data_IF_262549593456
#
_entry.id   IF_262549593456
#
_cell.length_a   1.000
_cell.length_b   1.000
_cell.length_c   1.000
_cell.angle_alpha   90.00
_cell.angle_beta   90.00
_cell.angle_gamma   90.00
#
_symmetry.space_group_name_H-M   'P 1'
#
loop_
_entity.id
_entity.type
_entity.pdbx_description
1 polymer ?
#
# COMPACT_ATOMS: atom_id res chain seq x y z
N UNK A 1 24.47 -13.44 -33.75
CA UNK A 1 22.77 -12.54 -33.19
C UNK A 1 23.17 -11.99 -31.74
N UNK A 2 23.33 -10.74 -31.44
CA UNK A 2 23.44 -9.97 -30.24
C UNK A 2 21.86 -10.03 -29.57
N UNK A 3 21.40 -10.89 -28.81
CA UNK A 3 19.96 -11.11 -28.07
C UNK A 3 19.87 -9.53 -27.13
N UNK A 4 19.25 -9.09 -27.81
CA UNK A 4 18.43 -7.32 -27.09
C UNK A 4 18.27 -7.52 -25.81
N UNK A 5 18.67 -7.50 -24.53
CA UNK A 5 17.85 -7.30 -23.10
C UNK A 5 16.19 -7.01 -23.42
N UNK A 6 15.75 -8.26 -22.98
CA UNK A 6 14.61 -7.81 -22.53
C UNK A 6 14.17 -6.31 -21.73
N UNK A 7 13.34 -5.30 -22.41
CA UNK A 7 13.39 -3.74 -21.79
C UNK A 7 11.91 -4.33 -21.08
N UNK A 8 11.51 -2.86 -20.92
CA UNK A 8 10.18 -2.61 -20.24
C UNK A 8 9.22 -2.73 -21.96
N UNK A 9 7.89 -3.44 -21.99
CA UNK A 9 6.98 -3.48 -23.14
C UNK A 9 5.88 -3.12 -22.42
N UNK A 10 5.13 -2.48 -23.66
CA UNK A 10 3.52 -2.43 -23.34
C UNK A 10 2.93 -3.61 -23.34
N UNK A 11 2.22 -4.46 -22.78
CA UNK A 11 1.50 -5.46 -22.53
C UNK A 11 0.20 -5.35 -23.70
N UNK A 12 -0.51 -4.87 -23.41
CA UNK A 12 -1.51 -4.02 -24.20
C UNK A 12 -2.04 -2.35 -23.84
N UNK A 13 -2.49 -2.02 -25.25
CA UNK A 13 -2.87 -0.81 -25.18
C UNK A 13 -4.70 -1.03 -25.14
N UNK A 14 -5.04 -0.93 -23.80
CA UNK A 14 -6.48 -1.09 -23.35
C UNK A 14 -7.53 -0.55 -24.07
N UNK A 15 -7.08 0.81 -23.38
CA UNK A 15 -8.19 2.10 -24.50
C UNK A 15 -8.12 2.51 -26.12
N UNK A 16 -8.02 1.78 -27.08
CA UNK A 16 -7.67 2.17 -28.07
C UNK A 16 -7.91 3.25 -28.89
N UNK A 17 -6.73 3.93 -29.08
CA UNK A 17 -7.11 5.69 -29.11
C UNK A 17 -5.81 6.68 -28.64
N UNK A 18 -6.18 7.39 -27.78
CA UNK A 18 -5.24 8.90 -27.25
C UNK A 18 -6.02 9.16 -25.76
N UNK A 19 -6.77 8.02 -25.32
CA UNK A 19 -7.28 8.08 -24.00
C UNK A 19 -6.67 7.59 -23.01
N UNK A 20 -6.34 7.78 -21.53
CA UNK A 20 -5.55 6.68 -20.60
C UNK A 20 -6.64 5.49 -19.95
N UNK A 21 -5.90 4.15 -20.27
CA UNK A 21 -6.91 3.51 -19.70
C UNK A 21 -7.26 2.92 -17.86
N UNK A 22 -6.41 4.55 -17.50
CA UNK A 22 -7.00 4.49 -15.84
C UNK A 22 -6.16 3.34 -14.99
N UNK A 23 -5.32 2.67 -15.33
CA UNK A 23 -4.93 1.55 -14.99
C UNK A 23 -4.52 1.83 -13.03
N UNK A 24 -5.74 0.95 -12.23
CA UNK A 24 -5.32 1.08 -10.95
C UNK A 24 -5.45 -0.19 -9.83
N UNK A 25 -5.05 -0.41 -8.74
CA UNK A 25 -5.74 -1.68 -8.12
C UNK A 25 -4.83 -2.72 -8.02
N UNK A 26 -3.27 -2.58 -8.99
CA UNK A 26 -2.86 -3.85 -9.24
C UNK A 26 -2.43 -4.74 -7.76
N UNK A 27 -2.92 -5.77 -8.12
CA UNK A 27 -2.80 -7.10 -7.50
C UNK A 27 -2.40 -8.26 -7.85
N UNK A 28 -1.52 -8.65 -7.16
CA UNK A 28 -0.75 -10.45 -7.36
C UNK A 28 -2.08 -11.23 -6.86
N UNK A 29 -2.86 -12.42 -7.46
CA UNK A 29 -3.28 -13.19 -7.10
C UNK A 29 -2.49 -14.59 -7.38
N UNK A 30 -1.72 -15.13 -6.70
CA UNK A 30 -1.26 -16.21 -7.40
C UNK A 30 -0.29 -16.32 -8.57
N UNK A 31 0.08 -15.32 -8.62
CA UNK A 31 0.66 -15.19 -10.12
C UNK A 31 0.25 -14.41 -11.43
N UNK A 32 -1.08 -14.09 -11.05
CA UNK A 32 -1.98 -13.79 -12.22
C UNK A 32 -1.99 -12.07 -11.77
N UNK A 33 -2.32 -10.98 -12.55
CA UNK A 33 -2.42 -10.22 -12.27
C UNK A 33 -3.46 -9.66 -11.99
N UNK A 34 -4.29 -8.50 -10.98
CA UNK A 34 -5.69 -8.04 -10.94
C UNK A 34 -5.78 -6.90 -11.15
N UNK A 35 -6.20 -6.10 -11.61
CA UNK A 35 -6.25 -4.65 -11.90
C UNK A 35 -7.38 -4.15 -12.57
N UNK A 36 -7.86 -3.12 -11.83
CA UNK A 36 -8.98 -1.82 -12.71
C UNK A 36 -8.60 -1.37 -13.80
N UNK A 37 -9.31 -1.10 -15.18
CA UNK A 37 -8.86 -0.45 -16.06
C UNK A 37 -10.17 -0.19 -17.24
N UNK A 38 -9.82 0.82 -18.14
CA UNK A 38 -11.14 1.24 -18.80
C UNK A 38 -10.75 1.19 -20.24
N UNK A 39 -11.61 0.52 -20.71
CA UNK A 39 -11.44 0.43 -22.09
C UNK A 39 -12.35 1.34 -23.66
N UNK A 40 -12.39 2.35 -22.54
CA UNK A 40 -13.36 3.12 -23.67
C UNK A 40 -14.72 2.32 -23.78
N UNK A 41 -15.26 1.10 -23.52
CA UNK A 41 -16.41 0.79 -24.35
C UNK A 41 -17.22 0.14 -22.66
N UNK A 42 -16.80 -0.28 -21.52
CA UNK A 42 -17.00 -0.79 -20.60
C UNK A 42 -16.67 0.50 -19.02
N UNK A 43 -15.77 1.14 -19.31
CA UNK A 43 -15.33 2.21 -18.19
C UNK A 43 -14.88 1.22 -17.40
N UNK A 44 -14.08 1.92 -16.28
CA UNK A 44 -13.36 1.33 -15.28
C UNK A 44 -13.99 0.04 -14.90
N UNK A 45 -13.38 -1.41 -15.11
CA UNK A 45 -13.32 -2.44 -14.50
C UNK A 45 -12.57 -3.30 -14.12
N UNK A 46 -13.04 -4.71 -13.84
CA UNK A 46 -12.53 -5.72 -13.57
C UNK A 46 -11.38 -6.44 -14.39
N UNK A 47 -10.10 -6.32 -14.86
CA UNK A 47 -9.37 -6.57 -15.43
C UNK A 47 -8.09 -7.86 -15.25
N UNK A 48 -7.47 -8.53 -15.79
CA UNK A 48 -6.67 -9.55 -15.36
C UNK A 48 -5.47 -9.71 -16.47
N UNK A 49 -3.96 -9.51 -16.09
CA UNK A 49 -2.94 -10.23 -16.98
C UNK A 49 -2.07 -11.25 -16.70
N UNK A 50 -1.61 -11.81 -17.69
CA UNK A 50 -0.36 -12.95 -17.72
C UNK A 50 0.84 -12.44 -18.12
N UNK A 51 0.83 -11.04 -18.30
CA UNK A 51 1.98 -10.21 -18.91
C UNK A 51 1.87 -10.78 -20.43
N UNK A 52 0.98 -11.20 -20.97
CA UNK A 52 0.96 -11.44 -22.44
C UNK A 52 -0.27 -10.66 -23.19
N UNK A 53 -0.51 -9.91 -24.27
CA UNK A 53 -1.72 -8.99 -24.87
C UNK A 53 -2.52 -10.60 -24.43
N UNK A 54 -2.56 -11.52 -24.96
CA UNK A 54 -3.27 -12.25 -25.36
C UNK A 54 -4.05 -13.02 -24.00
N UNK A 55 -3.43 -12.71 -22.82
CA UNK A 55 -3.34 -12.86 -21.64
C UNK A 55 -4.36 -11.65 -20.61
N UNK A 56 -4.02 -10.31 -21.26
CA UNK A 56 -4.49 -9.10 -21.21
C UNK A 56 -6.58 -9.50 -21.42
N UNK A 57 -7.26 -9.32 -20.51
CA UNK A 57 -8.59 -9.38 -21.08
C UNK A 57 -9.76 -8.47 -20.01
N UNK A 58 -10.45 -8.32 -19.90
CA UNK A 58 -11.71 -7.78 -18.88
C UNK A 58 -12.47 -8.82 -18.51
N UNK A 59 -11.83 -9.24 -16.90
CA UNK A 59 -12.77 -10.10 -16.47
C UNK A 59 -14.35 -10.42 -16.55
N UNK A 60 -14.84 -9.43 -16.44
CA UNK A 60 -16.48 -8.66 -16.38
C UNK A 60 -16.51 -7.59 -15.89
N UNK A 61 -17.21 -7.09 -17.27
CA UNK A 61 -18.54 -5.39 -17.16
C UNK A 61 -19.27 -5.92 -16.02
N UNK A 62 -18.79 -5.35 -14.79
CA UNK A 62 -20.11 -5.43 -13.31
C UNK A 62 -20.52 -4.14 -13.67
N UNK A 63 -20.66 -2.80 -14.07
CA UNK A 63 -21.62 -2.27 -14.39
C UNK A 63 -21.86 -1.69 -16.01
N UNK A 64 -23.00 -2.91 -16.31
CA UNK A 64 -23.44 -2.80 -17.80
C UNK A 64 -23.29 -1.65 -18.84
N UNK A 65 -22.39 -1.31 -19.69
CA UNK A 65 -22.08 -0.36 -20.55
C UNK A 65 -20.75 0.58 -19.97
N UNK A 66 -20.97 1.92 -20.29
CA UNK A 66 -19.71 2.33 -20.87
C UNK A 66 -19.40 3.20 -18.88
N UNK A 67 -20.19 2.84 -17.80
CA UNK A 67 -20.27 3.46 -16.71
C UNK A 67 -19.01 2.54 -15.80
N UNK A 68 -18.11 3.02 -15.14
CA UNK A 68 -17.29 2.00 -14.14
C UNK A 68 -17.88 1.72 -13.38
N UNK A 69 -17.70 0.67 -12.64
CA UNK A 69 -17.80 0.35 -11.37
C UNK A 69 -16.58 0.84 -10.32
N UNK A 70 -17.29 0.97 -9.24
CA UNK A 70 -16.43 2.03 -8.48
C UNK A 70 -15.60 0.52 -7.67
N UNK A 71 -14.96 -0.52 -8.30
CA UNK A 71 -14.27 -1.47 -7.51
C UNK A 71 -13.25 -0.77 -6.01
N UNK A 72 -13.10 -1.33 -5.43
CA UNK A 72 -12.25 -1.30 -3.91
C UNK A 72 -11.63 -2.16 -3.56
N UNK A 73 -10.20 -2.06 -3.27
CA UNK A 73 -9.65 -3.09 -2.41
C UNK A 73 -9.52 -4.52 -2.90
N UNK A 74 -9.23 -4.59 -3.64
CA UNK A 74 -8.89 -5.72 -4.25
C UNK A 74 -7.93 -6.63 -3.19
N UNK A 75 -8.62 -7.61 -2.65
CA UNK A 75 -8.00 -8.66 -1.75
C UNK A 75 -7.64 -10.05 -2.32
N UNK A 76 -6.55 -10.44 -2.41
CA UNK A 76 -6.13 -11.94 -2.37
C UNK A 76 -6.90 -12.59 -1.14
N UNK A 77 -7.70 -13.69 -1.17
CA UNK A 77 -7.42 -14.50 -0.52
C UNK A 77 -7.95 -16.00 -1.16
N UNK A 78 -7.28 -17.49 -1.09
CA UNK A 78 -6.95 -18.48 -1.44
C UNK A 78 -7.26 -18.67 -2.65
N UNK A 79 -6.15 -17.84 -3.37
CA UNK A 79 -6.08 -17.43 -4.90
C UNK A 79 -7.10 -17.27 -5.50
N UNK A 80 -7.91 -16.07 -4.83
CA UNK A 80 -9.08 -15.49 -5.68
C UNK A 80 -8.92 -14.25 -5.26
N UNK A 81 -9.64 -13.45 -5.85
CA UNK A 81 -9.39 -11.73 -5.34
C UNK A 81 -11.33 -11.38 -4.93
N UNK A 82 -11.47 -11.29 -3.94
CA UNK A 82 -12.41 -10.45 -2.83
C UNK A 82 -12.26 -8.90 -2.79
N UNK A 83 -13.39 -8.28 -3.20
CA UNK A 83 -13.14 -6.47 -3.47
C UNK A 83 -15.13 -6.13 -3.51
N UNK A 84 -14.75 -4.98 -2.88
CA UNK A 84 -15.66 -4.08 -2.58
C UNK A 84 -16.30 -3.09 -4.47
N UNK A 85 -17.16 -3.51 -4.23
CA UNK A 85 -18.46 -2.75 -5.45
C UNK A 85 -19.29 -1.84 -4.98
N UNK A 86 -19.25 -0.46 -4.69
CA UNK A 86 -20.73 0.67 -4.30
C UNK A 86 -20.90 -0.80 -2.58
N UNK A 87 -22.33 -0.87 -2.55
CA UNK A 87 -22.33 -1.74 -1.44
C UNK A 87 -22.49 -3.08 -1.14
N UNK A 88 -21.52 -3.45 -1.87
CA UNK A 88 -21.52 -4.99 -2.37
C UNK A 88 -20.17 -5.61 -1.90
N UNK A 89 -20.45 -6.80 -1.49
CA UNK A 89 -19.33 -7.96 -1.51
C UNK A 89 -18.88 -8.17 -2.85
N UNK A 90 -17.93 -8.82 -3.49
CA UNK A 90 -17.30 -9.30 -4.74
C UNK A 90 -16.74 -10.31 -4.58
N UNK A 91 -16.45 -11.54 -5.34
CA UNK A 91 -15.44 -12.02 -5.46
C UNK A 91 -15.54 -12.75 -7.02
N UNK A 92 -13.74 -12.91 -7.26
CA UNK A 92 -13.48 -13.39 -8.77
C UNK A 92 -12.84 -14.46 -8.74
N UNK A 93 -12.43 -15.28 -9.68
CA UNK A 93 -11.22 -16.68 -9.99
C UNK A 93 -10.45 -15.82 -11.30
N UNK A 94 -11.16 -14.89 -11.65
CA UNK A 94 -10.18 -14.71 -12.81
C UNK A 94 -11.09 -15.07 -14.40
N UNK A 95 -12.51 -15.30 -13.90
CA UNK A 95 -13.43 -15.69 -14.99
C UNK A 95 -14.86 -14.81 -15.05
N UNK A 96 -15.52 -14.62 -15.86
CA UNK A 96 -16.92 -14.10 -15.56
C UNK A 96 -17.62 -14.83 -15.15
N UNK A 97 -17.90 -16.01 -15.22
CA UNK A 97 -18.36 -16.75 -14.90
C UNK A 97 -18.19 -17.08 -12.88
N UNK A 98 -17.13 -16.80 -12.71
CA UNK A 98 -16.21 -17.54 -11.41
C UNK A 98 -16.45 -15.91 -10.42
N UNK A 99 -16.96 -14.91 -11.41
CA UNK A 99 -16.97 -13.21 -10.82
C UNK A 99 -18.68 -13.59 -9.96
N UNK A 100 -18.60 -13.55 -9.20
CA UNK A 100 -20.32 -13.26 -8.64
C UNK A 100 -20.17 -12.31 -7.43
N UNK A 101 -21.43 -11.79 -7.01
CA UNK A 101 -22.00 -10.93 -5.87
C UNK A 101 -21.72 -11.83 -4.68
N UNK A 102 -21.39 -11.55 -3.50
CA UNK A 102 -21.49 -12.48 -2.65
C UNK A 102 -22.44 -11.99 -1.35
N UNK A 103 -22.36 -10.72 -1.31
CA UNK A 103 -23.61 -9.97 -0.21
C UNK A 103 -23.59 -8.96 -0.97
N UNK A 104 -24.88 -7.73 -0.69
CA UNK A 104 -25.19 -6.28 -0.67
C UNK A 104 -25.39 -6.18 0.89
N UNK A 105 -25.23 -5.09 1.41
CA UNK A 105 -24.79 -4.38 2.73
C UNK A 105 -26.08 -3.05 2.54
N UNK A 106 -26.58 -3.03 3.55
CA UNK A 106 -27.34 -1.24 3.34
C UNK A 106 -26.51 -0.39 3.22
N UNK A 107 -26.84 1.08 2.36
CA UNK A 107 -26.43 2.07 2.31
C UNK A 107 -26.87 3.05 3.02
N UNK A 108 -27.09 2.99 4.03
CA UNK A 108 -27.88 4.44 4.56
C UNK A 108 -26.42 5.06 5.07
N UNK A 109 -26.73 6.27 4.82
CA UNK A 109 -25.03 7.21 4.98
C UNK A 109 -24.53 7.88 3.70
N UNK A 110 -24.86 6.50 2.47
CA UNK A 110 -23.67 6.84 1.45
C UNK A 110 -21.75 6.49 1.67
N UNK A 111 -22.20 5.70 3.24
CA UNK A 111 -20.99 4.98 3.23
C UNK A 111 -20.90 3.64 2.69
N UNK A 112 -19.79 3.77 1.47
CA UNK A 112 -19.66 2.59 0.43
C UNK A 112 -19.41 1.21 1.52
N UNK A 113 -19.85 0.53 2.02
CA UNK A 113 -19.64 -0.64 2.73
C UNK A 113 -19.40 -1.90 1.56
N UNK A 114 -18.51 -3.01 1.66
CA UNK A 114 -18.04 -2.97 2.98
C UNK A 114 -16.27 -2.53 2.56
N UNK A 115 -15.85 -2.13 3.85
CA UNK A 115 -14.23 -1.61 3.78
C UNK A 115 -13.55 -2.52 4.70
N UNK A 116 -12.19 -1.81 4.60
CA UNK A 116 -11.25 -2.24 5.28
C UNK A 116 -10.86 -3.61 4.92
N UNK A 117 -10.89 -4.32 3.92
CA UNK A 117 -10.88 -5.57 3.59
C UNK A 117 -9.68 -5.79 3.97
N UNK A 118 -9.37 -7.27 4.85
CA UNK A 118 -8.31 -7.77 5.64
C UNK A 118 -8.03 -9.27 5.16
N UNK A 119 -7.37 -10.12 4.41
CA UNK A 119 -6.64 -11.15 4.42
C UNK A 119 -6.94 -11.53 6.18
N UNK A 120 -7.08 -12.83 6.55
CA UNK A 120 -6.86 -13.25 7.95
C UNK A 120 -7.45 -14.97 7.90
N UNK A 121 -6.54 -15.77 7.65
CA UNK A 121 -6.27 -17.00 8.07
C UNK A 121 -7.04 -17.87 6.78
N UNK A 122 -7.16 -17.53 5.43
CA UNK A 122 -8.03 -18.01 4.56
C UNK A 122 -9.35 -17.01 4.58
N UNK A 123 -9.48 -16.23 5.19
CA UNK A 123 -10.66 -15.58 4.95
C UNK A 123 -10.46 -13.98 5.10
N UNK A 124 -11.97 -13.41 4.44
CA UNK A 124 -11.86 -12.34 4.41
C UNK A 124 -12.32 -11.32 6.02
N UNK A 125 -12.35 -10.76 6.21
CA UNK A 125 -12.74 -9.94 7.43
C UNK A 125 -12.92 -8.55 6.89
N UNK A 126 -13.81 -7.79 7.88
CA UNK A 126 -14.10 -5.99 7.10
C UNK A 126 -15.21 -5.79 7.84
N UNK A 127 -15.17 -4.68 7.74
CA UNK A 127 -16.54 -3.42 8.14
C UNK A 127 -17.24 -4.09 7.58
N UNK A 128 -18.46 -4.25 7.86
CA UNK A 128 -19.78 -4.36 7.25
C UNK A 128 -21.02 -3.66 8.12
N UNK A 129 -21.84 -3.17 7.21
CA UNK A 129 -23.02 -2.66 7.80
C UNK A 129 -24.49 -3.16 7.75
N UNK A 130 -25.17 -3.66 9.04
CA UNK A 130 -26.42 -3.72 8.24
C UNK A 130 -27.25 -2.86 9.74
N UNK A 131 -28.97 -2.59 9.53
CA UNK A 131 -29.93 -1.40 9.97
C UNK A 131 -29.96 -2.29 11.57
N UNK A 132 -30.14 -3.52 12.04
CA UNK A 132 -30.01 -4.07 13.22
C UNK A 132 -28.79 -4.13 14.12
N UNK A 133 -27.11 -3.81 13.82
CA UNK A 133 -26.01 -4.06 14.36
C UNK A 133 -25.26 -2.80 14.08
N UNK A 134 -25.59 -2.32 13.29
CA UNK A 134 -24.90 -1.20 12.95
C UNK A 134 -23.37 -1.18 11.90
N UNK A 135 -22.41 -0.44 12.22
CA UNK A 135 -21.12 -0.93 11.78
C UNK A 135 -20.20 -2.15 12.45
N UNK A 136 -19.82 -2.83 11.83
CA UNK A 136 -19.80 -4.10 12.91
C UNK A 136 -18.55 -4.68 12.19
N UNK A 137 -17.98 -6.12 12.55
CA UNK A 137 -17.31 -6.81 12.19
C UNK A 137 -17.70 -8.11 11.54
N UNK A 138 -17.16 -8.64 10.13
CA UNK A 138 -17.85 -9.21 9.36
C UNK A 138 -16.79 -10.19 9.04
N UNK A 139 -17.19 -11.24 8.72
CA UNK A 139 -16.55 -12.14 7.72
C UNK A 139 -16.99 -12.92 6.38
N UNK A 140 -16.14 -13.24 5.67
CA UNK A 140 -16.69 -14.09 4.57
C UNK A 140 -15.53 -15.01 4.09
N UNK A 141 -15.79 -16.21 4.04
CA UNK A 141 -15.16 -17.85 3.39
C UNK A 141 -14.91 -17.41 1.77
N UNK A 142 -15.69 -16.44 0.75
CA UNK A 142 -15.50 -16.05 0.01
C UNK A 142 -16.91 -16.95 -0.66
N UNK A 143 -17.84 -17.25 -0.04
CA UNK A 143 -19.74 -17.88 -0.30
C UNK A 143 -20.33 -16.86 0.11
N UNK A 144 -21.91 -16.47 -0.56
CA UNK A 144 -22.36 -15.79 0.15
C UNK A 144 -23.08 -16.12 1.52
N UNK A 145 -22.93 -17.62 1.60
CA UNK A 145 -23.77 -18.03 2.97
C UNK A 145 -22.47 -18.00 4.27
N UNK A 146 -21.13 -18.11 3.33
CA UNK A 146 -20.18 -17.71 4.84
C UNK A 146 -19.93 -16.32 4.74
N UNK A 147 -21.11 -15.59 4.11
CA UNK A 147 -20.61 -13.73 4.14
C UNK A 147 -21.26 -13.66 5.56
N UNK A 148 -20.80 -12.92 6.72
CA UNK A 148 -21.95 -12.80 7.74
C UNK A 148 -20.91 -12.18 8.56
N UNK A 149 -21.67 -11.43 9.67
CA UNK A 149 -21.70 -10.62 10.92
C UNK A 149 -20.75 -11.67 11.75
N UNK A 150 -19.55 -11.30 11.90
CA UNK A 150 -19.05 -12.09 13.07
C UNK A 150 -18.81 -11.86 14.61
N UNK A 151 -19.01 -10.56 14.55
CA UNK A 151 -18.87 -9.67 15.98
C UNK A 151 -19.43 -8.52 15.98
N UNK A 152 -20.62 -8.67 17.10
CA UNK A 152 -21.63 -7.43 17.42
C UNK A 152 -20.76 -7.13 18.47
N UNK A 153 -20.11 -5.85 18.38
CA UNK A 153 -19.13 -5.16 19.69
C UNK A 153 -19.64 -4.58 20.23
N UNK A 154 -21.08 -3.18 20.16
CA UNK A 154 -21.62 -2.15 20.43
C UNK A 154 -23.16 -2.86 20.34
N UNK A 155 -23.74 -3.95 21.18
CA UNK A 155 -25.00 -4.53 21.24
C UNK A 155 -26.13 -3.32 20.40
N UNK A 156 -26.66 -3.46 19.34
CA UNK A 156 -27.85 -3.03 18.73
C UNK A 156 -27.59 -2.43 17.78
N UNK A 157 -28.54 -0.80 16.93
CA UNK A 157 -27.60 -0.57 16.17
C UNK A 157 -26.72 0.22 16.43
N UNK A 158 -25.95 0.57 16.98
CA UNK A 158 -25.13 1.21 17.49
C UNK A 158 -23.69 0.99 16.51
N UNK A 159 -22.72 1.49 15.62
CA UNK A 159 -21.55 0.83 15.24
C UNK A 159 -19.88 0.79 16.20
N UNK A 160 -19.84 -0.27 16.05
CA UNK A 160 -18.03 -0.26 16.16
C UNK A 160 -17.02 0.35 15.27
N UNK A 161 -17.55 0.42 13.91
CA UNK A 161 -16.53 1.25 13.36
C UNK A 161 -15.09 -0.05 13.07
N UNK A 162 -14.84 -1.67 13.27
CA UNK A 162 -13.77 -1.59 13.25
C UNK A 162 -12.74 -1.67 12.01
N UNK A 163 -11.49 -1.37 12.10
CA UNK A 163 -10.23 -0.67 11.24
C UNK A 163 -9.21 -1.29 12.06
N UNK A 164 -8.24 -0.56 10.95
CA UNK A 164 -6.90 -0.80 11.28
C UNK A 164 -6.15 -2.22 11.54
N UNK A 165 -7.02 -3.57 10.53
CA UNK A 165 -6.27 -4.97 11.11
C UNK A 165 -5.13 -5.47 10.72
N UNK A 166 -4.57 -5.87 11.72
CA UNK A 166 -3.19 -6.86 11.76
C UNK A 166 -3.26 -8.28 12.35
N UNK A 167 -2.55 -9.17 12.14
CA UNK A 167 -1.83 -10.50 12.73
C UNK A 167 -1.38 -10.26 13.09
N UNK A 168 -1.37 -10.31 14.45
CA UNK A 168 -0.07 -10.56 15.41
C UNK A 168 -0.32 -12.23 15.92
N UNK A 169 0.78 -12.96 16.13
CA UNK A 169 0.84 -13.57 16.63
C UNK A 169 0.01 -15.04 16.30
N UNK A 170 -0.87 -14.91 15.28
CA UNK A 170 -2.06 -15.73 14.62
C UNK A 170 -3.23 -15.23 15.30
N UNK A 171 -3.30 -14.18 15.85
CA UNK A 171 -4.56 -12.95 16.22
C UNK A 171 -4.85 -12.07 15.72
N UNK A 172 -6.47 -11.87 15.05
CA UNK A 172 -6.13 -10.96 14.74
C UNK A 172 -6.77 -9.53 16.06
N UNK A 173 -5.43 -8.18 15.44
CA UNK A 173 -5.66 -6.99 16.19
C UNK A 173 -6.44 -5.90 15.06
N UNK A 174 -7.22 -5.07 15.87
CA UNK A 174 -8.05 -4.36 14.76
C UNK A 174 -8.81 -3.16 16.35
N UNK A 175 -9.08 -1.82 15.81
CA UNK A 175 -9.50 -0.61 16.33
C UNK A 175 -10.92 -1.14 16.42
N UNK A 176 -11.74 -0.51 17.77
CA UNK A 176 -13.06 -0.52 17.19
C UNK A 176 -13.30 0.34 18.44
N UNK A 177 -14.38 1.53 18.35
CA UNK A 177 -14.58 2.12 18.56
C UNK A 177 -15.61 1.95 19.82
N UNK A 178 -15.87 1.95 21.49
CA UNK A 178 -17.02 1.60 22.25
C UNK A 178 -17.85 2.64 22.89
N UNK A 179 -18.82 2.16 22.71
CA UNK A 179 -20.01 3.37 22.66
C UNK A 179 -20.44 3.71 23.77
N UNK A 180 -20.12 2.85 24.43
CA UNK A 180 -20.83 2.51 26.32
C UNK A 180 -19.20 3.25 26.69
N UNK A 181 -18.42 3.63 26.75
CA UNK A 181 -17.10 3.74 27.55
C UNK A 181 -17.00 5.45 26.80
N UNK A 182 -17.54 5.61 25.10
CA UNK A 182 -17.00 6.65 24.45
C UNK A 182 -15.70 6.94 24.30
N UNK A 183 -14.90 5.55 23.82
CA UNK A 183 -13.50 5.83 23.59
C UNK A 183 -13.19 4.40 22.39
N UNK A 184 -11.87 5.16 21.74
CA UNK A 184 -11.40 4.07 21.27
C UNK A 184 -10.63 3.17 21.51
N UNK A 185 -11.02 1.63 21.40
CA UNK A 185 -10.09 0.43 22.06
C UNK A 185 -9.28 -0.03 20.78
N UNK A 186 -7.84 -0.51 21.50
CA UNK A 186 -7.41 -1.63 20.51
C UNK A 186 -7.94 -2.92 21.23
N UNK A 187 -8.46 -4.11 20.11
CA UNK A 187 -8.95 -5.36 20.67
C UNK A 187 -7.78 -6.28 19.95
N UNK A 188 -8.12 -7.67 20.18
CA UNK A 188 -8.00 -8.90 19.64
C UNK A 188 -9.03 -9.51 19.89
N UNK A 189 -8.77 -10.15 18.88
CA UNK A 189 -9.66 -10.94 18.31
C UNK A 189 -9.38 -12.92 18.64
N UNK A 190 -8.99 -13.53 19.22
CA UNK A 190 -8.77 -14.67 19.98
C UNK A 190 -9.52 -15.92 19.24
N UNK A 191 -9.12 -17.04 18.12
CA UNK A 191 -9.79 -18.06 17.90
C UNK A 191 -10.92 -17.91 17.06
N UNK A 192 -11.29 -16.64 16.39
CA UNK A 192 -12.44 -15.86 15.87
C UNK A 192 -13.79 -15.88 17.34
N UNK A 193 -13.19 -15.94 18.58
CA UNK A 193 -14.42 -15.92 19.28
C UNK A 193 -14.50 -14.68 20.44
N UNK A 194 -12.93 -14.56 20.76
CA UNK A 194 -12.96 -14.12 22.27
C UNK A 194 -11.90 -12.72 21.46
N UNK A 195 -12.93 -11.91 22.27
CA UNK A 195 -12.05 -10.64 21.93
C UNK A 195 -11.94 -10.06 23.36
N UNK A 196 -10.36 -9.61 23.38
CA UNK A 196 -9.77 -9.06 24.53
C UNK A 196 -9.05 -7.82 24.13
N UNK A 197 -9.28 -6.84 25.29
CA UNK A 197 -9.09 -5.66 24.95
C UNK A 197 -7.29 -5.55 25.34
N UNK A 198 -6.82 -4.71 24.79
CA UNK A 198 -5.27 -4.48 24.67
C UNK A 198 -4.85 -3.38 25.13
N UNK A 199 -6.34 -2.43 25.02
CA UNK A 199 -5.86 -0.78 25.53
C UNK A 199 -7.20 0.03 25.09
N UNK A 200 -6.92 1.05 26.01
CA UNK A 200 -7.78 2.44 25.51
C UNK A 200 -7.19 3.13 25.02
N UNK A 201 -7.68 3.69 24.25
CA UNK A 201 -7.06 4.71 23.32
C UNK A 201 -7.31 6.12 23.71
N UNK A 202 -9.07 6.10 24.14
CA UNK A 202 -9.10 7.62 24.05
C UNK A 202 -10.27 8.12 23.27
N UNK A 203 -11.04 9.32 23.37
CA UNK A 203 -12.62 9.41 22.90
C UNK A 203 -12.31 10.26 21.14
N UNK A 204 -10.58 11.02 21.00
CA UNK A 204 -10.34 11.06 19.86
C UNK A 204 -9.17 10.61 18.91
N UNK A 205 -8.85 9.42 19.77
CA UNK A 205 -7.83 8.56 18.80
C UNK A 205 -8.39 8.22 17.73
N UNK A 206 -7.61 8.15 16.76
CA UNK A 206 -7.40 6.86 15.24
C UNK A 206 -6.16 6.02 15.25
N UNK A 207 -6.03 4.94 15.40
CA UNK A 207 -4.74 4.23 14.09
C UNK A 207 -5.09 4.57 12.72
N UNK A 208 -3.64 5.23 12.34
CA UNK A 208 -3.65 5.70 11.33
C UNK A 208 -3.13 4.42 10.15
N UNK A 209 -1.76 3.78 11.12
CA UNK A 209 -1.16 2.54 10.77
C UNK A 209 -0.46 1.38 11.78
N UNK A 210 -0.58 0.39 11.41
CA UNK A 210 -0.13 -0.81 11.99
C UNK A 210 1.24 -1.76 11.26
N UNK A 211 1.71 -1.97 11.94
CA UNK A 211 3.52 -2.53 11.49
C UNK A 211 3.50 -3.55 12.94
N UNK A 212 3.27 -5.38 12.11
CA UNK A 212 4.15 -6.28 13.30
C UNK A 212 5.53 -6.52 12.83
N UNK A 213 6.12 -6.63 13.85
CA UNK A 213 7.78 -6.96 13.45
C UNK A 213 8.26 -7.88 14.51
N UNK A 214 8.10 -9.52 14.35
CA UNK A 214 8.51 -10.06 15.26
C UNK A 214 6.70 -10.66 16.24
N UNK A 215 7.20 -10.89 16.97
CA UNK A 215 5.67 -10.47 18.66
C UNK A 215 5.41 -9.31 18.68
N UNK A 216 5.68 -8.32 17.91
CA UNK A 216 5.27 -6.59 18.44
C UNK A 216 4.59 -6.48 17.59
N UNK A 217 3.21 -5.24 18.05
CA UNK A 217 2.49 -4.73 16.83
C UNK A 217 2.92 -3.10 17.18
N UNK A 218 3.73 -2.69 16.43
CA UNK A 218 3.50 -1.00 16.38
C UNK A 218 2.73 -0.44 15.66
N UNK A 219 2.29 0.92 16.05
CA UNK A 219 0.73 1.88 15.80
C UNK A 219 1.06 2.81 15.96
N UNK A 220 0.90 3.54 15.14
CA UNK A 220 0.97 4.99 14.71
C UNK A 220 -0.94 5.13 14.71
N UNK A 221 -0.96 6.24 15.75
CA UNK A 221 -1.98 6.41 15.87
C UNK A 221 -2.06 8.01 16.27
N UNK A 222 -3.64 8.88 15.43
CA UNK A 222 -3.24 10.22 16.38
C UNK A 222 -3.93 10.23 17.38
N UNK A 223 -3.86 11.38 18.66
CA UNK A 223 -4.46 11.43 20.00
C UNK A 223 -5.25 12.78 20.20
N UNK A 224 -6.14 13.51 20.15
CA UNK A 224 -6.33 14.77 20.59
C UNK A 224 -5.75 15.33 19.09
N UNK A 225 -5.50 14.94 18.03
CA UNK A 225 -5.00 15.49 16.79
C UNK A 225 -3.49 15.25 16.83
N UNK A 226 -2.85 14.53 18.04
CA UNK A 226 -1.48 14.38 17.92
C UNK A 226 -1.27 13.16 17.36
N UNK A 227 -0.16 12.98 16.16
CA UNK A 227 0.22 11.65 15.93
C UNK A 227 1.56 11.30 16.93
N UNK A 228 1.18 9.79 17.27
CA UNK A 228 2.14 9.20 18.14
C UNK A 228 2.26 7.82 17.70
N UNK A 229 3.42 6.81 18.04
CA UNK A 229 4.46 5.58 18.04
C UNK A 229 3.75 4.90 19.41
N UNK A 230 3.44 3.59 19.00
CA UNK A 230 3.11 3.38 20.47
C UNK A 230 3.50 1.38 20.00
N UNK A 231 3.79 0.98 21.04
CA UNK A 231 3.61 -0.36 20.66
C UNK A 231 3.22 -1.84 21.56
N UNK A 232 2.59 -2.95 21.38
CA UNK A 232 2.19 -3.70 22.55
C UNK A 232 2.81 -5.47 22.08
N UNK A 233 2.88 -6.05 22.54
CA UNK A 233 2.99 -7.99 22.58
C UNK A 233 1.69 -8.63 22.04
N UNK A 234 1.14 -7.83 22.34
CA UNK A 234 -0.86 -8.55 21.90
C UNK A 234 -1.41 -8.88 23.39
N UNK A 235 -0.88 -8.87 24.14
CA UNK A 235 -1.15 -9.50 25.97
C UNK A 235 -1.71 -7.83 26.23
N UNK A 236 -2.73 -8.16 26.89
CA UNK A 236 -3.47 -7.06 27.82
C UNK A 236 -2.42 -6.33 29.28
N UNK A 237 -2.18 -4.69 29.00
CA UNK A 237 -1.51 -4.15 29.79
C UNK A 237 0.45 -4.14 29.15
N UNK A 238 0.27 -4.39 28.59
CA UNK A 238 1.47 -4.39 27.32
C UNK A 238 1.72 -3.35 26.38
N UNK A 239 0.55 -2.37 26.04
CA UNK A 239 0.68 -1.05 25.48
C UNK A 239 1.36 -0.19 25.61
N UNK A 240 2.67 0.24 25.11
CA UNK A 240 3.27 1.71 25.35
C UNK A 240 3.23 2.43 24.56
N UNK A 241 3.22 3.61 25.12
CA UNK A 241 3.63 4.83 23.58
C UNK A 241 5.18 5.20 23.75
N UNK A 242 6.13 4.89 22.66
CA UNK A 242 7.56 5.20 22.41
C UNK A 242 7.83 6.60 22.32
N UNK A 243 6.74 7.12 21.27
CA UNK A 243 6.84 8.59 21.00
C UNK A 243 5.88 9.80 20.47
N UNK A 244 5.60 10.93 20.70
CA UNK A 244 4.63 11.52 20.56
C UNK A 244 5.20 13.14 19.64
N UNK A 245 4.84 13.16 18.74
CA UNK A 245 4.81 14.69 17.77
C UNK A 245 4.69 15.69 18.51
N UNK A 246 3.76 15.94 19.31
CA UNK A 246 3.70 16.90 20.48
C UNK A 246 4.64 17.95 20.60
N UNK A 247 5.77 17.63 20.75
CA UNK A 247 6.83 18.54 21.42
C UNK A 247 7.62 18.76 19.87
N UNK A 248 6.98 18.14 18.57
CA UNK A 248 7.93 18.96 17.14
C UNK A 248 6.72 19.71 16.60
N UNK A 249 5.95 20.30 17.31
CA UNK A 249 5.06 21.36 15.90
C UNK A 249 4.82 20.66 15.01
N UNK A 250 4.68 19.24 14.46
CA UNK A 250 4.67 18.84 13.18
C UNK A 250 3.43 17.34 12.77
N UNK A 251 2.68 17.67 11.95
CA UNK A 251 1.13 16.94 11.97
C UNK A 251 1.24 15.43 11.42
N UNK A 252 2.51 14.56 11.09
CA UNK A 252 2.01 13.26 10.98
C UNK A 252 3.41 12.85 11.32
N UNK A 253 3.05 11.13 11.40
CA UNK A 253 4.42 9.87 11.34
C UNK A 253 3.82 9.76 9.58
N UNK A 254 5.06 9.74 8.76
CA UNK A 254 5.03 9.06 7.31
C UNK A 254 5.69 7.91 7.60
N UNK A 255 5.32 6.99 6.74
CA UNK A 255 5.66 5.54 6.38
C UNK A 255 5.73 4.50 7.93
N UNK A 256 5.87 3.36 8.05
CA UNK A 256 6.28 2.39 8.82
C UNK A 256 7.23 1.36 8.11
N UNK A 257 8.32 1.17 8.36
CA UNK A 257 8.68 0.02 7.71
C UNK A 257 9.43 -0.81 8.41
N UNK A 258 9.44 -1.62 8.67
CA UNK A 258 10.35 -3.08 9.40
C UNK A 258 12.13 -3.30 8.99
N UNK A 259 12.80 -3.11 10.01
CA UNK A 259 14.63 -3.03 9.25
C UNK A 259 15.24 -3.60 10.30
N UNK A 260 15.64 -5.05 10.42
CA UNK A 260 16.50 -5.63 11.37
C UNK A 260 15.63 -5.84 12.87
N UNK A 261 14.31 -6.06 12.68
CA UNK A 261 13.71 -6.20 13.85
C UNK A 261 13.54 -4.32 14.37
N UNK A 262 13.67 -3.54 14.03
CA UNK A 262 13.33 -2.38 14.59
C UNK A 262 12.21 -1.61 13.47
N UNK A 263 11.86 -0.38 13.96
CA UNK A 263 10.75 0.33 13.28
C UNK A 263 11.29 1.67 13.06
N UNK A 264 11.64 2.04 11.13
CA UNK A 264 12.03 2.84 10.91
C UNK A 264 10.45 3.74 9.91
N UNK A 265 10.66 4.86 10.97
CA UNK A 265 9.34 5.86 10.46
C UNK A 265 9.82 7.43 10.02
N UNK A 266 9.19 8.08 9.54
CA UNK A 266 9.47 9.64 9.17
C UNK A 266 8.91 10.61 9.90
N UNK A 267 9.18 11.41 10.70
CA UNK A 267 8.18 13.11 10.87
C UNK A 267 9.16 14.58 10.55
N UNK A 268 7.91 14.98 9.81
CA UNK A 268 9.19 15.72 9.03
C UNK A 268 9.95 15.62 7.90
N UNK A 269 11.27 16.08 8.31
CA UNK A 269 12.29 15.99 7.10
C UNK A 269 13.21 14.78 7.92
N UNK A 270 12.50 14.20 8.89
CA UNK A 270 13.60 13.42 10.19
C UNK A 270 13.20 12.16 9.67
N UNK A 271 14.41 11.30 9.54
CA UNK A 271 14.33 9.41 10.19
C UNK A 271 14.65 9.36 11.21
N UNK A 272 13.07 8.20 11.47
CA UNK A 272 13.83 8.13 13.41
C UNK A 272 13.66 6.63 12.99
N UNK A 273 14.33 6.09 13.99
CA UNK A 273 14.30 4.35 14.74
C UNK A 273 13.39 4.12 15.82
N UNK A 274 13.03 3.17 15.81
CA UNK A 274 12.40 2.40 17.49
C UNK A 274 13.31 0.93 17.40
N UNK A 275 13.14 0.84 17.83
CA UNK A 275 13.36 -1.01 18.84
C UNK A 275 12.29 -1.12 19.52
N UNK A 276 11.20 -0.82 19.67
CA UNK A 276 10.35 -0.97 20.64
C UNK A 276 10.01 -0.84 22.35
N UNK A 277 11.13 0.15 22.36
CA UNK A 277 11.60 0.53 23.58
C UNK A 277 11.83 2.14 23.81
N UNK A 278 11.49 2.98 24.81
CA UNK A 278 11.49 4.40 24.71
C UNK A 278 13.27 4.89 24.47
N UNK A 279 14.36 4.19 25.09
CA UNK A 279 15.62 4.47 24.98
C UNK A 279 16.16 3.87 23.90
N UNK A 280 15.57 3.26 23.11
CA UNK A 280 15.73 3.03 21.39
C UNK A 280 14.88 3.65 20.66
N UNK A 281 14.34 4.09 21.22
CA UNK A 281 13.64 5.37 19.88
C UNK A 281 14.43 6.81 19.95
N UNK A 282 14.79 7.22 18.88
CA UNK A 282 15.26 7.97 18.70
C UNK A 282 15.81 8.35 17.55
N UNK A 283 16.01 9.84 17.28
CA UNK A 283 16.49 10.40 15.56
C UNK A 283 17.80 9.58 15.23
N UNK A 284 17.76 9.10 14.10
CA UNK A 284 18.81 8.50 12.74
C UNK A 284 19.46 9.74 12.47
N UNK A 285 18.52 11.07 12.05
CA UNK A 285 19.14 11.85 11.07
C UNK A 285 18.18 12.86 10.63
N UNK A 286 17.97 13.92 10.81
CA UNK A 286 17.43 15.08 10.23
C UNK A 286 18.18 15.71 8.59
N UNK A 287 17.20 15.24 7.76
CA UNK A 287 18.03 15.66 6.59
C UNK A 287 18.33 16.96 6.55
N UNK A 288 16.85 18.17 6.71
CA UNK A 288 17.15 19.54 6.76
C UNK A 288 16.68 20.22 7.65
N UNK A 289 17.23 20.10 8.45
CA UNK A 289 16.52 21.30 10.16
C UNK A 289 16.56 22.10 9.91
N UNK A 290 15.06 22.38 10.22
CA UNK A 290 14.60 23.95 10.17
C UNK A 290 13.68 24.31 9.01
N UNK A 291 13.53 23.12 8.22
CA UNK A 291 12.55 23.31 7.37
C UNK A 291 11.65 22.57 8.10
N UNK A 292 10.54 23.61 7.52
CA UNK A 292 9.34 23.12 8.19
C UNK A 292 8.42 21.68 6.71
N UNK A 293 7.03 21.14 7.36
CA UNK A 293 6.95 20.32 7.47
C UNK A 293 6.48 19.92 6.24
N UNK A 294 6.94 20.80 5.10
CA UNK A 294 6.88 20.54 3.54
C UNK A 294 8.02 19.98 2.88
N UNK A 295 9.42 19.82 3.37
CA UNK A 295 10.35 19.02 2.89
C UNK A 295 10.20 18.03 3.19
N UNK A 296 9.34 16.85 2.75
CA UNK A 296 9.03 15.83 3.38
C UNK A 296 9.86 14.77 2.80
N UNK A 297 10.35 13.83 4.08
CA UNK A 297 11.14 12.26 3.15
C UNK A 297 9.82 11.41 2.17
N UNK A 298 10.17 10.52 1.43
CA UNK A 298 9.00 10.19 1.42
C UNK A 298 9.25 8.05 0.74
N UNK A 299 8.27 7.63 0.64
CA UNK A 299 8.73 6.18 -0.11
C UNK A 299 9.51 5.26 0.74
N UNK A 300 9.35 5.45 2.02
CA UNK A 300 10.78 4.41 2.69
C UNK A 300 10.75 3.28 2.51
N UNK A 301 11.64 2.65 1.75
CA UNK A 301 11.54 1.40 1.39
C UNK A 301 12.95 0.41 1.89
N UNK A 302 12.98 -0.85 2.28
CA UNK A 302 13.57 -1.54 2.61
C UNK A 302 14.32 -2.11 1.45
N UNK A 303 15.56 -1.98 0.84
CA UNK A 303 16.20 -3.27 0.15
C UNK A 303 17.81 -3.68 0.35
N UNK A 304 18.03 -4.71 0.93
CA UNK A 304 19.02 -5.51 1.15
C UNK A 304 19.95 -5.19 2.27
N UNK A 305 18.92 -4.92 3.52
CA UNK A 305 19.66 -4.11 4.75
C UNK A 305 19.33 -2.95 4.56
N UNK A 306 18.99 -1.81 4.07
CA UNK A 306 18.82 -0.84 4.14
C UNK A 306 17.81 -0.47 3.53
N UNK A 307 17.75 1.20 3.97
CA UNK A 307 16.31 2.19 3.46
C UNK A 307 16.98 2.94 2.73
N UNK A 308 16.04 3.29 1.82
CA UNK A 308 16.15 3.93 0.57
C UNK A 308 15.11 4.72 0.55
N UNK A 309 14.74 5.94 0.24
CA UNK A 309 13.73 7.06 0.41
C UNK A 309 14.31 8.22 -0.65
N UNK A 310 13.24 8.70 -0.97
CA UNK A 310 12.64 10.43 -1.24
C UNK A 310 13.52 11.02 -0.34
N UNK A 311 14.32 12.58 -0.62
CA UNK A 311 14.69 13.25 0.30
C UNK A 311 15.36 14.47 -0.64
N UNK A 312 14.94 15.89 0.14
CA UNK A 312 15.62 17.19 -0.03
C UNK A 312 16.62 17.72 0.88
N UNK A 313 17.93 17.70 0.49
CA UNK A 313 18.58 18.38 1.76
C UNK A 313 19.10 19.77 1.43
N UNK A 314 17.78 20.41 0.46
CA UNK A 314 18.42 21.98 0.35
C UNK A 314 19.66 22.43 -1.19
N UNK A 315 20.62 21.12 -0.58
CA UNK A 315 21.87 21.28 -1.71
C UNK A 315 21.31 20.95 -3.30
N UNK A 316 21.22 19.34 -3.33
CA UNK A 316 20.81 18.86 -4.49
C UNK A 316 19.26 18.58 -5.18
N UNK A 317 18.63 18.84 -4.20
CA UNK A 317 16.69 19.12 -4.62
C UNK A 317 16.71 17.64 -3.92
N UNK A 318 15.50 17.11 -4.31
CA UNK A 318 14.63 16.09 -3.79
C UNK A 318 15.52 14.92 -4.59
N UNK A 319 16.34 13.90 -4.25
CA UNK A 319 17.15 13.18 -4.35
C UNK A 319 16.58 11.24 -4.28
N UNK A 320 17.69 10.62 -4.86
CA UNK A 320 17.63 9.17 -4.17
C UNK A 320 18.26 9.21 -2.90
N UNK A 321 17.58 8.64 -1.55
CA UNK A 321 19.24 8.90 -0.21
C UNK A 321 18.76 7.29 0.21
N UNK A 322 19.71 6.99 0.81
CA UNK A 322 20.29 5.62 2.20
C UNK A 322 20.30 5.80 2.99
N UNK A 323 19.99 5.16 3.95
CA UNK A 323 20.53 4.73 5.58
C UNK A 323 20.50 3.00 5.82
N UNK A 324 21.58 3.14 6.55
CA UNK A 324 21.34 1.78 7.42
C UNK A 324 21.19 2.25 8.81
N UNK A 325 20.43 3.32 9.37
CA UNK A 325 19.70 3.26 10.09
C UNK A 325 20.51 3.86 11.40
N UNK A 326 21.62 4.35 11.02
CA UNK A 326 23.11 5.35 11.42
C UNK A 326 22.93 6.94 10.84
N UNK A 327 23.50 8.10 11.65
CA UNK A 327 23.38 9.42 11.34
C UNK A 327 24.05 9.10 10.07
N UNK A 328 25.68 8.77 10.06
CA UNK A 328 26.35 8.78 9.34
C UNK A 328 26.67 8.05 8.31
N UNK A 329 25.92 6.90 8.02
CA UNK A 329 25.37 5.93 7.03
C UNK A 329 23.72 6.53 6.67
N UNK A 330 23.20 7.43 6.43
CA UNK A 330 21.81 8.03 5.90
C UNK A 330 22.66 9.69 5.56
N UNK A 331 22.49 9.48 4.24
CA UNK A 331 23.31 10.52 3.04
C UNK A 331 22.53 10.32 1.66
N UNK A 332 22.98 11.54 1.19
CA UNK A 332 22.66 11.48 -0.58
C UNK A 332 23.02 9.49 -1.37
N UNK A 333 22.57 9.33 -1.47
CA UNK A 333 22.85 7.90 -2.42
C UNK A 333 23.04 8.47 -4.20
N UNK A 334 22.32 8.68 -4.94
CA UNK A 334 22.33 9.12 -5.97
C UNK A 334 21.55 10.40 -6.23
N UNK A 335 22.05 11.57 -6.95
CA UNK A 335 22.22 13.21 -7.26
C UNK A 335 21.68 12.62 -8.96
N UNK A 336 20.17 11.96 -9.52
CA UNK A 336 19.97 11.96 -10.70
C UNK A 336 19.59 12.92 -12.18
N UNK A 337 19.47 14.21 -11.18
CA UNK A 337 19.00 15.19 -11.95
C UNK A 337 20.13 16.01 -11.19
N UNK A 338 21.28 16.38 -11.90
CA UNK A 338 22.85 16.33 -11.40
C UNK A 338 22.69 18.49 -11.20
N UNK A 339 23.02 18.53 -9.79
CA UNK A 339 22.95 20.17 -9.21
C UNK A 339 21.58 20.41 -7.99
N UNK A 340 21.17 21.66 -8.08
CA UNK A 340 20.04 22.06 -7.26
C UNK A 340 18.41 22.01 -7.73
N UNK A 341 18.55 21.29 -9.06
CA UNK A 341 17.58 20.23 -9.90
C UNK A 341 17.11 19.26 -8.88
N UNK A 342 15.48 18.70 -8.93
CA UNK A 342 15.75 17.37 -7.93
C UNK A 342 14.66 16.65 -9.45
N UNK A 343 15.14 15.18 -8.74
CA UNK A 343 14.95 13.94 -9.53
C UNK A 343 13.26 13.09 -9.02
N UNK A 344 12.95 13.81 -7.90
CA UNK A 344 11.79 13.59 -7.58
C UNK A 344 11.35 12.03 -7.20
N UNK A 345 11.89 11.16 -6.93
CA UNK A 345 11.92 9.67 -6.78
C UNK A 345 10.58 9.06 -6.07
N UNK A 346 9.95 8.63 -6.61
CA UNK A 346 8.52 8.56 -6.05
C UNK A 346 8.45 6.99 -6.33
N UNK A 347 7.35 6.10 -5.83
CA UNK A 347 7.02 4.31 -6.05
C UNK A 347 7.78 3.87 -5.73
N UNK A 348 9.11 3.87 -5.03
CA UNK A 348 9.84 3.09 -4.39
C UNK A 348 9.15 1.84 -3.90
N UNK A 349 9.67 0.79 -4.91
CA UNK A 349 8.88 -0.39 -4.83
C UNK A 349 10.37 -1.62 -4.65
N UNK A 350 10.53 -2.20 -3.14
CA UNK A 350 11.60 -3.56 -3.20
C UNK A 350 10.84 -4.79 -3.71
N UNK A 351 11.31 -4.97 -5.79
CA UNK A 351 10.94 -6.22 -5.83
C UNK A 351 11.56 -7.51 -5.63
N UNK A 352 11.23 -8.52 -5.25
CA UNK A 352 11.98 -9.79 -4.36
C UNK A 352 13.03 -9.53 -3.40
N UNK A 353 13.34 -8.89 -2.98
CA UNK A 353 14.33 -8.52 -2.20
C UNK A 353 15.46 -8.22 -2.53
N UNK A 354 15.64 -7.76 -3.97
CA UNK A 354 16.81 -7.55 -4.97
C UNK A 354 16.92 -6.47 -6.17
N UNK A 355 15.68 -6.02 -6.07
CA UNK A 355 15.37 -4.85 -6.95
C UNK A 355 14.38 -3.84 -6.38
N UNK A 356 14.91 -2.66 -6.50
CA UNK A 356 14.10 -1.64 -6.37
C UNK A 356 13.75 -0.64 -8.01
N UNK A 357 12.45 -0.88 -8.02
CA UNK A 357 12.02 0.11 -8.85
C UNK A 357 10.98 1.38 -8.83
N UNK A 358 10.87 1.96 -8.57
CA UNK A 358 10.86 3.35 -8.73
C UNK A 358 10.93 4.60 -9.90
N UNK A 359 10.38 5.80 -9.71
CA UNK A 359 10.32 6.49 -10.99
C UNK A 359 10.84 7.74 -10.56
N UNK A 360 11.60 8.33 -11.56
CA UNK A 360 12.40 9.59 -11.41
C UNK A 360 12.61 10.52 -12.92
N UNK A 361 13.10 11.69 -12.26
CA UNK A 361 13.53 12.63 -13.62
C UNK A 361 14.97 12.73 -13.47
N UNK A 362 15.75 12.68 -14.77
CA UNK A 362 17.25 12.72 -14.63
C UNK A 362 17.48 14.12 -15.21
N UNK A 363 16.50 14.98 -15.58
CA UNK A 363 16.39 16.37 -16.11
C UNK A 363 16.84 16.28 -17.78
N UNK A 364 16.92 14.69 -18.17
CA UNK A 364 17.30 14.74 -19.95
C UNK A 364 15.85 13.94 -20.27
N UNK A 365 15.74 13.21 -19.77
CA UNK A 365 14.66 11.85 -20.26
C UNK A 365 12.83 12.28 -19.68
N UNK A 366 12.67 12.95 -18.54
CA UNK A 366 11.46 13.55 -17.94
C UNK A 366 11.27 12.28 -17.10
N UNK A 367 9.85 12.41 -16.35
CA UNK A 367 10.15 11.30 -14.96
C UNK A 367 9.83 9.66 -15.94
N UNK A 368 10.32 8.93 -15.45
CA UNK A 368 10.34 7.55 -16.10
C UNK A 368 10.91 6.45 -15.33
N UNK A 369 10.64 5.35 -15.63
CA UNK A 369 10.95 4.40 -14.80
C UNK A 369 12.13 3.83 -14.75
N UNK A 370 12.60 4.00 -13.11
CA UNK A 370 14.05 3.32 -12.93
C UNK A 370 14.40 1.98 -12.28
N UNK A 371 15.31 1.52 -12.74
CA UNK A 371 15.29 0.31 -11.61
C UNK A 371 17.20 0.22 -11.17
N UNK A 372 17.09 -0.56 -9.84
CA UNK A 372 18.38 -1.19 -9.19
C UNK A 372 18.77 -1.96 -8.71
N UNK A 373 19.18 -2.74 -9.19
CA UNK A 373 19.91 -4.32 -8.31
C UNK A 373 20.80 -4.00 -6.78
N UNK A 374 20.29 -4.81 -5.96
CA UNK A 374 21.18 -4.86 -4.66
C UNK A 374 22.69 -4.28 -4.79
N UNK A 375 23.25 -3.08 -4.20
CA UNK A 375 24.38 -2.80 -4.21
C UNK A 375 25.04 -2.30 -5.57
N UNK A 376 24.17 -2.36 -6.46
CA UNK A 376 24.29 -1.79 -7.44
C UNK A 376 24.17 -0.34 -7.69
N UNK A 377 24.15 0.97 -8.67
CA UNK A 377 23.63 2.33 -9.24
C UNK A 377 22.39 2.24 -10.05
N UNK A 378 21.24 3.27 -9.63
CA UNK A 378 20.20 3.46 -10.58
C UNK A 378 20.86 3.55 -11.77
N UNK A 379 19.68 2.91 -12.79
CA UNK A 379 19.41 2.40 -14.14
C UNK A 379 18.21 3.06 -15.14
N UNK A 380 18.22 4.20 -15.78
CA UNK A 380 17.01 4.14 -16.81
C UNK A 380 16.75 2.97 -16.86
N UNK A 381 15.25 2.35 -16.50
CA UNK A 381 14.72 0.88 -16.87
C UNK A 381 14.80 0.89 -18.92
N UNK A 382 13.84 2.29 -19.04
CA UNK A 382 13.50 2.82 -20.32
C UNK A 382 13.45 4.27 -20.63
N UNK A 383 13.77 4.45 -21.29
CA UNK A 383 12.69 6.13 -21.93
C UNK A 383 11.34 5.44 -22.69
N UNK A 384 10.60 5.86 -21.72
CA UNK A 384 9.13 5.07 -22.49
C UNK A 384 8.69 6.41 -22.91
N UNK A 385 8.71 7.37 -22.43
CA UNK A 385 8.15 8.91 -23.52
C UNK A 385 9.35 9.33 -23.80
N UNK A 386 9.58 9.51 -25.31
CA UNK A 386 10.69 9.99 -25.51
C UNK A 386 10.94 11.46 -25.72
N UNK A 387 12.43 11.42 -24.80
CA UNK A 387 13.11 12.98 -25.08
C UNK A 387 12.35 13.28 -23.76
N UNK A 388 12.10 14.88 -23.24
CA UNK A 388 11.33 15.38 -22.39
C UNK A 388 10.68 15.27 -21.86
N UNK A 389 9.57 14.15 -22.36
CA UNK A 389 8.59 13.60 -22.07
C UNK A 389 8.50 12.77 -20.93
N UNK A 390 7.14 12.95 -20.10
CA UNK A 390 6.82 11.83 -18.42
C UNK A 390 6.39 10.56 -18.86
N UNK A 391 6.81 9.59 -19.11
CA UNK A 391 5.93 8.52 -19.08
C UNK A 391 5.41 8.15 -17.40
N UNK A 392 5.06 8.92 -16.15
CA UNK A 392 4.22 9.10 -15.10
C UNK A 392 4.77 7.83 -14.75
N UNK A 393 5.26 7.13 -14.63
CA UNK A 393 5.35 5.15 -14.29
C UNK A 393 4.75 5.34 -12.74
N UNK A 394 3.86 4.37 -12.42
CA UNK A 394 3.51 3.79 -10.60
C UNK A 394 3.21 2.65 -11.06
N UNK A 395 2.37 2.13 -9.96
CA UNK A 395 2.00 0.63 -9.25
C UNK A 395 2.65 -0.04 -9.87
N UNK A 396 4.21 -0.27 -9.47
CA UNK A 396 5.04 -1.80 -9.60
C UNK A 396 4.56 -2.62 -8.41
N UNK A 397 4.30 -3.46 -9.67
CA UNK A 397 4.11 -4.65 -8.61
C UNK A 397 4.86 -6.12 -9.10
N UNK A 398 5.02 -7.33 -8.61
CA UNK A 398 5.09 -8.23 -9.12
C UNK A 398 4.58 -8.62 -8.87
N UNK A 399 3.90 -9.75 -10.28
CA UNK A 399 3.14 -10.50 -10.69
C UNK A 399 4.05 -11.98 -11.18
N UNK A 400 3.90 -13.18 -10.96
CA UNK A 400 4.84 -14.08 -11.47
C UNK A 400 6.21 -13.49 -11.58
N UNK A 401 6.28 -13.45 -12.70
CA UNK A 401 7.99 -13.62 -14.05
C UNK A 401 8.40 -11.99 -14.42
N UNK A 402 7.26 -11.76 -13.75
CA UNK A 402 7.09 -9.76 -14.24
C UNK A 402 6.83 -8.77 -13.53
N UNK A 403 7.27 -7.56 -13.79
CA UNK A 403 7.17 -6.45 -12.87
C UNK A 403 6.18 -6.24 -13.90
N UNK A 404 4.99 -5.50 -13.00
CA UNK A 404 4.04 -4.71 -13.72
C UNK A 404 3.94 -3.22 -13.25
N UNK A 405 3.45 -2.23 -14.41
CA UNK A 405 3.44 -1.01 -13.88
C UNK A 405 2.39 -0.41 -14.80
N UNK A 406 1.74 0.97 -13.96
CA UNK A 406 1.48 2.01 -15.16
C UNK A 406 2.11 2.89 -16.29
N UNK A 407 1.83 3.02 -17.24
CA UNK A 407 2.99 4.64 -17.45
C UNK A 407 2.51 5.11 -19.41
N UNK A 408 2.76 5.90 -19.72
CA UNK A 408 2.15 6.81 -20.94
C UNK A 408 3.41 6.63 -21.78
N UNK A 409 3.39 6.29 -23.04
CA UNK A 409 4.49 6.45 -24.09
C UNK A 409 4.17 7.47 -25.13
N UNK A 410 3.23 8.92 -24.73
CA UNK A 410 2.75 9.98 -25.32
C UNK A 410 2.20 9.32 -26.66
N UNK A 411 1.59 8.14 -26.97
CA UNK A 411 0.63 8.38 -27.65
C UNK A 411 -0.77 7.53 -27.55
N UNK A 412 -0.65 6.72 -26.30
CA UNK A 412 -1.93 6.47 -26.00
C UNK A 412 -2.60 6.84 -24.76
N UNK A 413 -1.76 7.66 -24.20
CA UNK A 413 -2.17 7.77 -22.62
C UNK A 413 -1.72 6.84 -21.67
N UNK A 414 -2.00 6.83 -20.28
CA UNK A 414 -1.24 5.31 -19.51
C UNK A 414 -2.27 4.12 -19.72
N UNK A 415 -1.08 3.31 -19.64
CA UNK A 415 -1.10 1.75 -19.90
C UNK A 415 -0.43 0.71 -19.08
N UNK A 416 -0.85 -0.36 -19.36
CA UNK A 416 -0.63 -1.38 -18.83
C UNK A 416 1.25 -1.99 -19.03
N UNK A 417 1.97 -1.81 -18.55
CA UNK A 417 3.64 -1.95 -19.08
C UNK A 417 3.95 -3.45 -17.84
N UNK A 418 4.96 -4.23 -18.51
CA UNK A 418 5.47 -4.95 -18.09
C UNK A 418 6.87 -5.20 -18.38
N UNK A 419 7.69 -5.78 -17.14
CA UNK A 419 9.22 -6.18 -17.17
C UNK A 419 10.14 -7.56 -16.77
N UNK A 420 10.67 -8.40 -17.00
CA UNK A 420 10.84 -9.76 -16.25
C UNK A 420 11.74 -9.34 -14.68
N UNK A 421 11.02 -9.87 -14.12
CA UNK A 421 11.51 -9.70 -12.38
C UNK A 421 12.76 -10.28 -12.51
N UNK A 422 13.47 -11.53 -12.93
CA UNK A 422 14.83 -11.65 -13.05
C UNK A 422 15.39 -11.35 -13.99
N UNK A 423 16.80 -10.92 -13.75
CA UNK A 423 17.76 -10.47 -15.11
C UNK A 423 19.11 -10.59 -14.24
N UNK A 424 19.42 -11.52 -14.64
CA UNK A 424 21.25 -12.21 -14.34
C UNK A 424 22.05 -11.76 -15.42
N UNK A 425 22.47 -10.24 -15.24
CA UNK A 425 24.03 -10.44 -15.63
C UNK A 425 23.70 -10.37 -17.73
N UNK A 426 23.18 -9.20 -17.87
CA UNK A 426 23.43 -8.52 -19.14
C UNK A 426 24.79 -8.39 -19.86
N UNK A 427 25.97 -8.99 -18.61
CA UNK A 427 27.16 -8.75 -18.78
C UNK A 427 27.99 -9.83 -19.63
N UNK A 428 28.17 -10.28 -20.22
CA UNK A 428 29.33 -10.95 -20.71
C UNK A 428 29.65 -10.38 -22.47
#
# INVERSE_FOLDING_TARGET
>A
MRSSCPRARLVEDINEGLEPSSIANLTDVNGKLFFTADDGEHGVELWKSDGTRGGTRLVKDITPGAASSAIRELTEVNGKVLFAVGSELWKSDGTERGTVRLATFADEFADFFPRNLFEYRGKLVFEGFDEEHGTELWVSDGTSRGTRLLLDFNPGPEGSGPSDFAELDGDLVFEVFDEAALTVKLVKLEDWRRVVELADLGDESSIRRTLVVGHRLFIYYSDEGDPAIAVTTGRPGTFRELFSTRRFGVTGVRDLVALEGKVYFQVGSALWVTDGTEAGTRLVKDVLPGSGVDKVLLFLTVLSNRLYFSADDGVAGRELWISNGTESGTRLFADLNPGPASSSPTDLRNVHNSKLFFAADDGVHGREPWKMHRGGTPELLMDIAPGMASSSPRGFIRSDEDVFFAADDGRGGEELWATPKEHNDCHR
#
